data_IF_612157628132
#
_entry.id   IF_612157628132
#
_cell.length_a   1.000
_cell.length_b   1.000
_cell.length_c   1.000
_cell.angle_alpha   90.00
_cell.angle_beta   90.00
_cell.angle_gamma   90.00
#
_symmetry.space_group_name_H-M   'P 1'
#
loop_
_entity.id
_entity.type
_entity.pdbx_description
1 polymer ?
#
# COMPACT_ATOMS: atom_id res chain seq x y z
N UNK A 1 -6.40 -13.78 9.80
CA UNK A 1 -5.93 -12.76 9.27
C UNK A 1 -7.11 -12.28 8.47
N UNK A 2 -7.25 -11.05 8.74
CA UNK A 2 -8.84 -10.45 7.81
C UNK A 2 -8.62 -10.18 6.26
N UNK A 3 -9.22 -10.80 5.25
CA UNK A 3 -8.82 -10.45 4.02
C UNK A 3 -8.70 -9.18 3.41
N UNK A 4 -9.35 -8.38 4.26
CA UNK A 4 -9.41 -6.78 3.52
C UNK A 4 -8.01 -5.96 4.37
N UNK A 5 -7.00 -6.60 4.63
CA UNK A 5 -5.37 -6.18 5.15
C UNK A 5 -4.56 -6.30 3.84
N UNK A 6 -4.85 -7.01 2.88
CA UNK A 6 -4.22 -8.00 1.42
C UNK A 6 -4.08 -6.95 0.63
N UNK A 7 -3.28 -6.24 -0.07
CA UNK A 7 -3.07 -6.09 -1.45
C UNK A 7 -2.73 -6.57 -2.80
N UNK A 8 -2.80 -6.98 -3.37
CA UNK A 8 -2.67 -8.09 -4.59
C UNK A 8 -1.82 -7.40 -5.53
N UNK A 9 -1.06 -6.59 -5.74
CA UNK A 9 -0.74 -5.57 -6.62
C UNK A 9 1.28 -4.77 -5.37
N UNK A 10 2.50 -4.39 -5.87
CA UNK A 10 3.13 -3.55 -5.82
C UNK A 10 2.85 -2.35 -5.98
N UNK A 11 2.96 -1.42 -5.25
CA UNK A 11 2.53 -0.10 -5.23
C UNK A 11 3.35 0.20 -6.20
N UNK A 12 4.38 0.28 -6.52
CA UNK A 12 5.33 1.13 -7.32
C UNK A 12 5.20 0.32 -9.09
N UNK A 13 4.09 -1.04 -9.01
CA UNK A 13 3.30 -1.42 -10.54
C UNK A 13 2.06 -0.78 -10.95
N UNK A 14 0.88 -0.20 -10.08
CA UNK A 14 -0.19 0.37 -10.47
C UNK A 14 -0.30 0.99 -11.48
N UNK A 15 -0.97 0.98 -12.57
CA UNK A 15 -0.86 1.77 -13.79
C UNK A 15 -2.28 2.10 -13.75
N UNK A 16 -3.50 1.87 -12.80
CA UNK A 16 -4.50 2.16 -13.08
C UNK A 16 -5.10 3.33 -12.06
N UNK A 17 -5.92 4.25 -12.17
CA UNK A 17 -6.65 5.19 -10.68
C UNK A 17 -7.64 3.88 -10.29
N UNK A 18 -8.18 3.43 -11.17
CA UNK A 18 -9.03 2.31 -10.25
C UNK A 18 -8.46 1.64 -9.38
N UNK A 19 -7.58 0.88 -9.19
CA UNK A 19 -6.14 0.00 -8.37
C UNK A 19 -5.91 0.85 -7.11
N UNK A 20 -5.26 2.11 -7.60
CA UNK A 20 -5.39 3.12 -6.85
C UNK A 20 -6.30 3.43 -5.05
N UNK A 21 -7.43 3.96 -6.21
CA UNK A 21 -8.75 4.21 -5.22
C UNK A 21 -9.19 2.91 -4.69
N UNK A 22 -8.95 1.99 -4.51
CA UNK A 22 -9.06 0.76 -4.19
C UNK A 22 -8.36 0.68 -2.78
N UNK A 23 -7.12 0.59 -2.97
CA UNK A 23 -5.87 0.77 -1.84
C UNK A 23 -6.25 1.70 -0.77
N UNK A 24 -6.79 2.80 -1.61
CA UNK A 24 -7.40 4.20 -0.58
C UNK A 24 -8.30 4.23 0.20
N UNK A 25 -9.41 3.32 -0.73
CA UNK A 25 -10.33 3.30 0.61
C UNK A 25 -10.65 2.01 1.21
N UNK A 26 -9.65 0.86 1.35
CA UNK A 26 -8.99 0.00 1.89
C UNK A 26 -8.12 0.69 3.41
N UNK A 27 -7.06 1.62 3.16
CA UNK A 27 -6.58 1.97 4.17
C UNK A 27 -7.19 3.02 4.80
N UNK A 28 -8.09 3.72 4.40
CA UNK A 28 -9.40 4.39 4.73
C UNK A 28 -9.95 4.13 6.09
N UNK A 29 -10.82 2.74 5.45
CA UNK A 29 -11.71 1.81 6.44
C UNK A 29 -10.70 1.31 7.56
N UNK A 30 -9.30 0.66 7.10
CA UNK A 30 -8.17 0.46 7.96
C UNK A 30 -7.94 1.28 9.60
N UNK A 31 -8.01 2.48 8.92
CA UNK A 31 -7.34 4.02 9.74
C UNK A 31 -8.91 4.13 10.24
N UNK A 32 -10.08 4.34 10.16
CA UNK A 32 -11.22 4.14 11.07
C UNK A 32 -11.74 3.25 11.94
N UNK A 33 -11.00 2.07 11.00
CA UNK A 33 -11.17 1.00 12.49
C UNK A 33 -10.85 0.87 13.07
N UNK A 34 -9.27 1.24 13.28
CA UNK A 34 -8.51 0.83 14.28
C UNK A 34 -7.55 2.18 14.81
N UNK A 35 -8.10 3.51 14.41
CA UNK A 35 -8.28 4.84 14.71
C UNK A 35 -6.26 5.37 15.08
N UNK A 36 -5.97 4.88 14.03
CA UNK A 36 -4.73 4.98 13.76
C UNK A 36 -4.11 5.36 12.12
N UNK A 37 -3.03 5.92 12.22
CA UNK A 37 -2.39 5.92 10.60
C UNK A 37 -2.02 4.61 9.91
N UNK A 38 -2.61 4.28 8.21
CA UNK A 38 -2.22 3.34 8.21
C UNK A 38 -1.63 3.46 6.78
N UNK A 39 -0.93 2.69 5.87
CA UNK A 39 -0.34 2.81 5.05
C UNK A 39 0.11 1.31 4.39
N UNK A 40 0.36 1.01 3.69
CA UNK A 40 1.04 -0.81 2.46
C UNK A 40 2.54 -0.77 3.00
N UNK A 41 2.49 -1.76 3.70
CA UNK A 41 3.94 -2.20 4.15
C UNK A 41 4.01 -3.56 3.09
N UNK A 42 5.41 -4.01 2.15
CA UNK A 42 6.20 -4.35 1.71
C UNK A 42 6.42 -5.64 1.87
N UNK A 43 5.80 -6.88 2.46
CA UNK A 43 6.47 -7.67 2.97
C UNK A 43 7.53 -8.76 2.19
N UNK A 44 8.61 -9.30 2.31
CA UNK A 44 9.35 -10.41 1.92
C UNK A 44 9.13 -11.11 2.69
N UNK A 45 8.43 -12.13 1.80
CA UNK A 45 8.52 -13.57 2.04
C UNK A 45 9.26 -14.66 1.06
N UNK A 46 10.11 -15.59 1.84
CA UNK A 46 11.20 -15.93 0.59
C UNK A 46 10.30 -17.36 -0.11
N UNK A 47 9.63 -17.82 0.25
CA UNK A 47 8.66 -18.56 -0.20
C UNK A 47 7.33 -17.99 -1.46
N UNK A 48 6.88 -16.99 -1.12
CA UNK A 48 5.87 -16.55 -1.60
C UNK A 48 5.62 -15.06 -2.63
N UNK A 49 7.28 -14.81 -2.49
CA UNK A 49 7.56 -13.62 -3.01
C UNK A 49 7.58 -12.31 -2.12
N UNK A 50 7.10 -11.02 -2.93
CA UNK A 50 6.50 -10.08 -2.26
C UNK A 50 5.13 -10.35 -2.07
N UNK A 51 4.30 -10.00 -0.42
CA UNK A 51 3.40 -9.29 -0.29
C UNK A 51 3.20 -8.25 0.24
N UNK A 52 1.97 -7.26 0.44
CA UNK A 52 1.57 -6.14 0.69
C UNK A 52 0.74 -6.30 1.35
N UNK A 53 0.78 -5.38 2.06
CA UNK A 53 -0.49 -5.64 3.66
C UNK A 53 -0.76 -4.04 3.85
N UNK A 54 -2.01 -3.89 4.22
CA UNK A 54 -2.34 -2.58 4.63
C UNK A 54 -2.19 -2.74 6.65
N UNK A 55 -1.05 -2.06 7.07
CA UNK A 55 -0.80 -2.31 8.56
C UNK A 55 -0.72 -0.58 8.65
N UNK A 56 -0.75 -0.17 10.30
CA UNK A 56 -0.32 0.64 11.11
C UNK A 56 1.30 1.19 10.95
N UNK A 57 1.37 2.54 10.89
CA UNK A 57 2.44 2.85 10.83
C UNK A 57 3.49 2.49 12.13
N UNK A 58 3.04 2.16 13.18
CA UNK A 58 3.90 1.71 14.68
C UNK A 58 4.03 -0.19 14.23
N UNK A 59 2.91 -0.60 13.40
CA UNK A 59 3.17 -1.98 13.29
C UNK A 59 4.61 -1.98 11.88
N UNK A 60 3.99 -1.18 10.77
CA UNK A 60 5.33 -0.80 10.02
C UNK A 60 7.06 -1.19 10.86
N UNK A 61 6.90 0.20 11.56
CA UNK A 61 8.02 0.39 11.90
C UNK A 61 8.74 -0.38 13.08
N UNK A 62 7.66 -1.02 13.54
CA UNK A 62 8.62 -2.73 14.33
C UNK A 62 8.31 -3.41 13.26
N UNK A 63 7.82 -3.86 12.87
CA UNK A 63 8.37 -4.81 11.35
C UNK A 63 9.61 -4.39 10.95
N UNK A 64 9.87 -3.43 10.24
CA UNK A 64 11.37 -2.65 9.70
C UNK A 64 12.28 -3.06 10.55
N UNK A 65 11.85 -2.78 11.94
CA UNK A 65 13.14 -2.95 12.88
C UNK A 65 13.43 -4.13 13.55
N UNK A 66 12.37 -5.41 12.89
CA UNK A 66 13.09 -6.24 13.43
C UNK A 66 13.56 -7.50 12.73
N UNK A 67 14.71 -7.76 12.45
CA UNK A 67 15.68 -8.58 11.42
C UNK A 67 15.10 -9.83 11.22
N UNK A 68 14.53 -10.74 12.70
CA UNK A 68 14.58 -11.61 13.19
C UNK A 68 13.14 -12.29 12.63
N UNK A 69 12.40 -11.68 12.20
CA UNK A 69 11.29 -12.16 11.40
C UNK A 69 11.45 -13.00 9.93
N UNK A 70 11.29 -14.27 9.24
CA UNK A 70 11.25 -14.63 8.35
C UNK A 70 10.19 -14.19 7.35
N UNK A 71 9.58 -13.68 7.72
CA UNK A 71 8.77 -12.09 6.67
C UNK A 71 9.37 -11.04 6.98
N UNK A 72 10.49 -10.24 6.31
CA UNK A 72 10.89 -9.08 6.20
C UNK A 72 10.21 -7.77 5.74
N UNK A 73 9.93 -6.79 6.54
CA UNK A 73 9.52 -5.38 6.21
C UNK A 73 10.76 -5.25 5.64
N UNK A 74 10.24 -4.79 4.18
CA UNK A 74 11.30 -4.08 3.46
C UNK A 74 11.09 -2.39 2.89
N UNK A 75 9.55 -2.04 3.38
CA UNK A 75 9.31 -0.72 3.29
C UNK A 75 8.04 -0.77 3.38
N UNK A 76 7.58 0.47 3.58
CA UNK A 76 6.27 1.14 4.04
C UNK A 76 6.10 2.28 3.13
N UNK A 77 4.79 2.36 1.94
CA UNK A 77 4.35 3.43 1.38
C UNK A 77 2.96 4.08 2.40
N UNK A 78 2.99 5.06 2.38
CA UNK A 78 1.96 6.14 3.69
C UNK A 78 0.84 6.35 2.74
N UNK A 79 0.10 6.67 3.51
CA UNK A 79 -1.19 7.31 2.09
C UNK A 79 -1.28 8.12 1.49
N UNK A 80 -0.22 9.14 1.66
CA UNK A 80 0.11 10.10 0.92
C UNK A 80 0.77 10.21 -0.66
N UNK A 81 1.14 8.77 -0.47
CA UNK A 81 2.03 8.42 -1.65
C UNK A 81 0.79 7.88 -2.71
N UNK A 82 -0.44 7.30 -2.21
CA UNK A 82 -1.25 6.61 -3.05
C UNK A 82 -2.08 8.06 -3.67
N UNK A 83 -2.17 8.89 -2.96
CA UNK A 83 -2.86 10.01 -2.81
C UNK A 83 -2.27 10.99 -3.65
N UNK A 84 -0.74 10.97 -3.80
CA UNK A 84 0.08 11.36 -5.24
C UNK A 84 0.09 10.41 -6.46
N UNK A 85 0.14 9.41 -6.08
CA UNK A 85 0.21 8.35 -7.23
C UNK A 85 -1.16 8.40 -7.96
N UNK A 86 -1.89 8.73 -7.68
CA UNK A 86 -3.21 8.75 -8.58
C UNK A 86 -3.36 9.89 -8.67
N UNK A 87 -2.99 11.30 -8.42
CA UNK A 87 -2.65 12.30 -9.27
C UNK A 87 -2.31 12.57 -10.30
N UNK A 88 -1.08 12.08 -10.26
CA UNK A 88 -0.08 11.72 -11.46
C UNK A 88 -0.78 10.34 -12.71
N UNK A 89 -1.93 9.51 -12.34
CA UNK A 89 -2.48 8.76 -13.10
C UNK A 89 -3.62 9.88 -13.76
N UNK A 90 -4.37 10.37 -13.12
CA UNK A 90 -4.94 11.25 -13.38
C UNK A 90 -4.55 12.22 -14.75
N UNK A 91 -3.63 13.30 -14.19
CA UNK A 91 -2.99 14.21 -15.28
C UNK A 91 -2.57 13.22 -16.40
N UNK A 92 -1.98 12.22 -16.49
CA UNK A 92 -1.60 10.99 -17.73
C UNK A 92 -2.85 11.18 -18.33
N UNK A 93 -3.75 10.25 -17.92
CA UNK A 93 -4.90 10.22 -18.19
C UNK A 93 -5.48 11.29 -19.55
N UNK A 94 -5.71 12.40 -18.68
CA UNK A 94 -6.26 13.99 -19.34
C UNK A 94 -4.99 14.17 -20.72
N UNK A 95 -3.96 14.33 -20.30
CA UNK A 95 -2.80 14.45 -21.32
C UNK A 95 -3.42 13.28 -22.80
N UNK A 96 -3.66 12.66 -22.26
CA UNK A 96 -3.82 11.43 -23.91
C UNK A 96 -5.28 11.83 -24.31
N UNK A 97 -6.13 12.52 -23.89
CA UNK A 97 -7.27 12.86 -24.80
C UNK A 97 -7.71 14.04 -25.39
N UNK A 98 -6.14 15.52 -25.24
CA UNK A 98 -6.09 16.21 -26.11
C UNK A 98 -4.85 15.92 -27.19
N UNK A 99 -4.59 14.98 -27.39
CA UNK A 99 -4.24 14.89 -28.96
C UNK A 99 -4.93 13.58 -29.70
#
# INVERSE_FOLDING_TARGET
>A
MSIDAFVSIHPGRIRNSKEVNEILSRIKRFEKKRKCEAGVVIIQNRQLGGIYEIVSKEEAEKGIKNPRNIDRYVGFYQRSYFEELKERLEKESKSKQDN
#
